data_IF_508014777570
#
_entry.id   IF_508014777570
#
_cell.length_a   1.000
_cell.length_b   1.000
_cell.length_c   1.000
_cell.angle_alpha   90.00
_cell.angle_beta   90.00
_cell.angle_gamma   90.00
#
_symmetry.space_group_name_H-M   'P 1'
#
loop_
_entity.id
_entity.type
_entity.pdbx_description
1 polymer ?
#
# COMPACT_ATOMS: atom_id res chain seq x y z
N UNK A 1 -28.00 0.19 -13.67
CA UNK A 1 -26.55 -0.59 -13.14
C UNK A 1 -25.85 0.86 -12.17
N UNK A 2 -25.99 0.57 -10.85
CA UNK A 2 -25.48 0.75 -9.87
C UNK A 2 -23.83 1.60 -10.73
N UNK A 3 -23.16 0.86 -11.27
CA UNK A 3 -21.83 1.15 -11.81
C UNK A 3 -21.83 2.63 -12.82
N UNK A 4 -22.85 2.25 -13.52
CA UNK A 4 -23.52 3.20 -14.58
C UNK A 4 -23.69 4.64 -14.27
N UNK A 5 -24.47 4.62 -13.14
CA UNK A 5 -24.96 5.87 -12.30
C UNK A 5 -23.88 6.34 -11.50
N UNK A 6 -23.20 5.71 -10.67
CA UNK A 6 -21.79 6.27 -9.81
C UNK A 6 -21.49 6.82 -11.16
N UNK A 7 -20.89 6.26 -12.31
CA UNK A 7 -19.61 7.14 -13.54
C UNK A 7 -20.41 8.58 -13.97
N UNK A 8 -22.10 8.13 -14.12
CA UNK A 8 -22.42 9.28 -14.77
C UNK A 8 -22.25 10.37 -14.17
N UNK A 9 -22.69 10.20 -12.37
CA UNK A 9 -22.80 11.17 -11.13
C UNK A 9 -21.00 11.91 -10.99
N UNK A 10 -19.99 11.25 -11.50
CA UNK A 10 -18.96 11.68 -10.96
C UNK A 10 -18.58 12.50 -12.45
N UNK A 11 -18.65 12.00 -13.72
CA UNK A 11 -18.77 12.91 -15.16
C UNK A 11 -20.03 14.09 -14.76
N UNK A 12 -21.10 14.06 -14.26
CA UNK A 12 -21.85 15.18 -13.91
C UNK A 12 -20.81 16.55 -12.72
N UNK A 13 -20.55 16.33 -11.73
CA UNK A 13 -19.58 16.84 -10.97
C UNK A 13 -18.30 17.49 -11.91
N UNK A 14 -17.49 16.59 -12.66
CA UNK A 14 -16.35 16.71 -13.12
C UNK A 14 -16.26 18.41 -14.59
N UNK A 15 -17.06 17.58 -15.37
CA UNK A 15 -18.13 18.53 -15.81
C UNK A 15 -18.94 20.19 -15.71
N UNK A 16 -19.01 20.02 -14.52
CA UNK A 16 -19.93 20.71 -13.52
C UNK A 16 -21.52 20.98 -14.20
N UNK A 17 -21.96 20.03 -14.01
CA UNK A 17 -23.55 20.32 -15.08
C UNK A 17 -23.89 20.89 -13.55
N UNK A 18 -24.40 22.04 -13.62
CA UNK A 18 -25.47 22.51 -12.72
C UNK A 18 -26.98 21.93 -12.69
N UNK A 19 -27.16 21.42 -13.84
CA UNK A 19 -28.56 20.81 -13.73
C UNK A 19 -28.69 19.60 -12.75
N UNK A 20 -27.80 18.90 -12.90
CA UNK A 20 -27.98 18.16 -12.10
C UNK A 20 -27.20 17.75 -10.78
N UNK A 21 -27.01 19.06 -10.07
CA UNK A 21 -26.41 19.30 -8.98
C UNK A 21 -27.87 18.50 -7.70
N UNK A 22 -28.74 19.02 -8.15
CA UNK A 22 -30.24 18.65 -7.19
C UNK A 22 -30.29 16.78 -7.21
N UNK A 23 -29.70 16.33 -8.35
CA UNK A 23 -29.31 14.72 -8.18
C UNK A 23 -28.47 14.17 -7.59
N UNK A 24 -27.13 14.92 -7.69
CA UNK A 24 -25.87 14.78 -6.80
C UNK A 24 -25.96 14.67 -5.09
N UNK A 25 -26.62 15.88 -4.75
CA UNK A 25 -27.72 16.48 -3.63
C UNK A 25 -28.30 14.54 -2.92
N UNK A 26 -29.31 14.38 -4.12
CA UNK A 26 -30.27 13.19 -3.66
C UNK A 26 -29.79 12.40 -3.45
N UNK A 27 -28.69 11.82 -4.47
CA UNK A 27 -27.64 10.75 -4.66
C UNK A 27 -26.72 10.60 -2.91
N UNK A 28 -26.40 11.15 -2.66
CA UNK A 28 -25.12 11.60 -1.60
C UNK A 28 -26.12 11.24 -0.19
N UNK A 29 -27.59 11.72 -0.25
CA UNK A 29 -27.97 11.81 1.16
C UNK A 29 -28.59 10.64 0.94
N UNK A 30 -28.93 9.81 0.26
CA UNK A 30 -30.20 8.52 0.10
C UNK A 30 -29.63 7.38 0.53
N UNK A 31 -29.91 6.84 2.01
CA UNK A 31 -29.86 5.93 2.85
C UNK A 31 -29.59 4.46 2.36
N UNK A 32 -30.72 3.98 1.32
CA UNK A 32 -31.09 2.98 0.76
C UNK A 32 -30.11 3.00 -0.65
N UNK A 33 -29.94 3.91 -0.85
CA UNK A 33 -28.79 3.68 -2.31
C UNK A 33 -27.20 3.08 -2.23
N UNK A 34 -26.64 2.74 -3.07
CA UNK A 34 -25.45 2.24 -2.95
C UNK A 34 -24.63 2.90 -2.56
N UNK A 35 -23.59 2.34 -1.53
CA UNK A 35 -22.49 2.88 -1.01
C UNK A 35 -21.60 3.69 -2.54
N UNK A 36 -21.45 2.60 -2.88
CA UNK A 36 -20.35 3.74 -4.58
C UNK A 36 -21.37 4.72 -5.32
N UNK A 37 -22.30 4.60 -5.25
CA UNK A 37 -23.25 5.88 -5.76
C UNK A 37 -23.46 6.71 -5.03
N UNK A 38 -23.27 6.41 -3.51
CA UNK A 38 -23.50 7.78 -2.95
C UNK A 38 -22.36 8.15 -2.69
N UNK A 39 -20.94 7.86 -2.81
CA UNK A 39 -19.47 8.33 -2.90
C UNK A 39 -19.33 8.79 -3.79
N UNK A 40 -19.61 8.33 -5.63
CA UNK A 40 -19.64 8.95 -6.51
C UNK A 40 -20.05 10.38 -6.86
N UNK A 41 -21.57 10.42 -6.14
CA UNK A 41 -22.25 11.74 -5.51
C UNK A 41 -21.63 12.93 -4.96
N UNK A 42 -20.90 12.20 -3.69
CA UNK A 42 -20.05 13.10 -2.60
C UNK A 42 -18.93 13.40 -3.85
N UNK A 43 -18.36 12.52 -3.96
CA UNK A 43 -17.07 13.20 -5.56
C UNK A 43 -17.58 14.25 -6.44
N UNK A 44 -18.72 14.15 -7.30
CA UNK A 44 -19.46 15.18 -8.04
C UNK A 44 -19.72 15.83 -7.31
N UNK A 45 -20.21 16.46 -6.19
CA UNK A 45 -20.48 17.97 -5.18
C UNK A 45 -19.54 18.43 -5.06
N UNK A 46 -18.23 17.67 -4.94
CA UNK A 46 -16.56 18.37 -4.40
C UNK A 46 -16.34 19.34 -6.13
N UNK A 47 -16.86 19.65 -6.95
CA UNK A 47 -17.05 20.31 -7.97
C UNK A 47 -17.45 21.47 -7.84
N UNK A 48 -18.53 21.98 -7.39
CA UNK A 48 -19.95 22.41 -6.87
C UNK A 48 -19.19 23.79 -5.59
N UNK A 49 -18.70 25.17 -5.81
CA UNK A 49 -18.71 26.16 -5.10
C UNK A 49 -19.88 26.86 -3.87
N UNK A 50 -21.17 26.42 -4.40
CA UNK A 50 -22.10 27.03 -4.20
C UNK A 50 -22.73 26.57 -2.21
N UNK A 51 -23.72 27.10 -1.43
CA UNK A 51 -23.99 26.28 -0.41
C UNK A 51 -24.62 25.24 -0.24
N UNK A 52 -25.25 25.14 -1.78
CA UNK A 52 -26.11 23.17 -1.52
C UNK A 52 -25.17 22.72 -1.66
N UNK A 53 -24.16 22.73 -2.09
CA UNK A 53 -23.09 21.47 -2.58
C UNK A 53 -22.84 21.80 -0.92
N UNK A 54 -21.97 22.59 -0.35
CA UNK A 54 -21.45 22.60 0.88
C UNK A 54 -22.50 22.10 2.35
N UNK A 55 -23.73 22.16 2.22
CA UNK A 55 -24.40 21.47 3.77
C UNK A 55 -24.99 19.96 2.76
N UNK A 56 -25.01 20.05 2.16
CA UNK A 56 -24.86 18.40 1.39
C UNK A 56 -23.73 17.68 1.93
N UNK A 57 -22.39 17.80 1.26
CA UNK A 57 -21.14 17.28 2.28
C UNK A 57 -21.01 17.21 3.43
N UNK A 58 -20.94 18.38 4.05
CA UNK A 58 -21.00 18.92 5.49
C UNK A 58 -22.04 17.45 6.38
N UNK A 59 -23.14 17.55 6.11
CA UNK A 59 -24.39 16.50 6.60
C UNK A 59 -23.78 15.27 6.32
N UNK A 60 -23.18 14.78 5.14
CA UNK A 60 -22.64 13.47 5.32
C UNK A 60 -21.33 13.50 6.26
N UNK A 61 -20.80 14.18 6.20
CA UNK A 61 -19.28 14.40 6.95
C UNK A 61 -19.77 14.39 8.46
N UNK A 62 -20.58 14.62 9.24
CA UNK A 62 -21.09 14.13 10.44
C UNK A 62 -21.47 13.17 10.92
N UNK A 63 -21.38 12.55 11.80
CA UNK A 63 -21.66 11.19 12.97
C UNK A 63 -22.78 10.60 11.85
N UNK A 64 -23.54 11.07 11.66
CA UNK A 64 -24.95 10.39 11.09
C UNK A 64 -24.88 9.62 9.85
N UNK A 65 -23.69 9.75 9.14
CA UNK A 65 -23.43 8.36 8.23
C UNK A 65 -22.25 7.64 8.42
N UNK A 66 -22.64 6.15 7.48
CA UNK A 66 -21.33 5.18 7.66
C UNK A 66 -20.03 5.96 7.48
N UNK A 67 -18.92 5.52 8.34
CA UNK A 67 -17.69 5.64 8.40
C UNK A 67 -16.89 6.18 6.91
N UNK A 68 -17.16 5.03 5.66
CA UNK A 68 -16.33 5.43 4.94
C UNK A 68 -17.07 6.89 4.12
N UNK A 69 -18.34 7.04 4.17
CA UNK A 69 -19.00 8.22 3.41
C UNK A 69 -19.15 9.27 4.14
N UNK A 70 -18.38 9.49 6.10
CA UNK A 70 -18.27 10.49 6.11
C UNK A 70 -16.61 11.25 5.53
N UNK A 71 -15.90 10.11 5.71
CA UNK A 71 -14.61 9.65 5.21
C UNK A 71 -14.37 10.89 3.35
N UNK A 72 -15.08 10.23 2.38
CA UNK A 72 -15.17 10.45 1.69
C UNK A 72 -15.64 12.19 1.03
N UNK A 73 -16.75 12.56 2.09
CA UNK A 73 -17.55 13.72 2.21
C UNK A 73 -16.76 14.73 2.84
N UNK A 74 -15.99 14.31 3.54
CA UNK A 74 -14.91 15.49 4.39
C UNK A 74 -13.71 16.00 3.04
N UNK A 75 -13.35 14.72 2.48
CA UNK A 75 -12.30 15.03 1.66
C UNK A 75 -13.01 15.94 0.16
N UNK A 76 -14.22 15.44 0.31
CA UNK A 76 -14.57 16.62 -1.02
C UNK A 76 -15.02 17.50 -0.87
N UNK A 77 -14.95 18.52 0.75
CA UNK A 77 -15.12 19.55 0.87
C UNK A 77 -14.25 20.73 0.28
N UNK A 78 -12.72 19.50 0.68
CA UNK A 78 -11.51 20.41 0.58
C UNK A 78 -11.41 21.17 -0.61
N UNK A 79 -11.87 20.58 -1.91
CA UNK A 79 -12.13 21.72 -2.80
C UNK A 79 -12.26 23.36 -2.98
N UNK A 80 -13.81 23.18 -2.62
CA UNK A 80 -14.28 24.52 -2.56
C UNK A 80 -14.82 25.21 -1.11
N UNK A 81 -14.32 24.27 -0.02
CA UNK A 81 -15.10 24.49 1.20
C UNK A 81 -13.90 23.84 2.08
N UNK A 82 -12.54 24.41 1.98
CA UNK A 82 -11.56 24.14 2.56
C UNK A 82 -11.20 24.16 4.21
N UNK A 83 -12.08 25.37 4.75
CA UNK A 83 -12.07 25.84 5.90
C UNK A 83 -13.18 24.00 6.90
N UNK A 84 -13.89 24.06 6.50
CA UNK A 84 -15.45 22.50 6.83
C UNK A 84 -14.43 21.70 6.58
N UNK A 85 -13.82 21.30 5.71
CA UNK A 85 -13.08 20.03 5.07
C UNK A 85 -12.38 19.93 6.65
N UNK A 86 -11.13 21.26 7.25
CA UNK A 86 -10.21 20.67 8.05
C UNK A 86 -10.63 20.97 9.57
N UNK A 87 -12.32 20.79 9.65
CA UNK A 87 -12.90 20.54 10.86
C UNK A 87 -13.82 19.42 11.09
N UNK A 88 -13.82 18.59 9.71
CA UNK A 88 -14.81 17.77 9.35
C UNK A 88 -13.56 16.43 9.40
N UNK A 89 -12.46 16.48 9.17
CA UNK A 89 -10.77 16.02 8.57
C UNK A 89 -11.14 15.75 10.58
N UNK A 90 -10.71 16.69 11.12
CA UNK A 90 -10.11 16.82 12.67
C UNK A 90 -11.18 16.08 13.57
N UNK A 91 -12.38 16.03 12.89
CA UNK A 91 -13.43 15.50 13.90
C UNK A 91 -13.23 13.16 13.30
N UNK A 92 -13.23 13.46 12.28
CA UNK A 92 -12.61 12.18 11.80
C UNK A 92 -11.33 11.07 12.58
N UNK A 93 -10.15 11.90 12.34
CA UNK A 93 -9.02 11.18 12.98
C UNK A 93 -9.64 10.06 14.29
N UNK A 94 -9.89 10.76 15.79
CA UNK A 94 -10.14 9.37 16.45
C UNK A 94 -10.89 8.48 16.07
N UNK A 95 -11.80 8.00 15.37
CA UNK A 95 -11.94 6.89 14.84
C UNK A 95 -11.19 6.24 13.74
N UNK A 96 -10.15 6.50 13.09
CA UNK A 96 -9.18 5.68 12.52
C UNK A 96 -7.89 5.15 13.75
N UNK A 97 -8.93 4.12 14.30
CA UNK A 97 -8.35 3.31 15.45
C UNK A 97 -7.48 1.83 14.34
N UNK A 98 -7.60 1.61 12.97
CA UNK A 98 -7.37 0.34 12.20
C UNK A 98 -6.17 1.29 11.54
N UNK A 99 -5.03 0.70 11.27
CA UNK A 99 -4.10 1.62 10.81
C UNK A 99 -4.13 1.18 9.13
N UNK A 100 -4.53 0.44 8.56
CA UNK A 100 -4.71 -0.30 7.22
C UNK A 100 -5.77 1.11 6.68
N UNK A 101 -6.83 1.37 6.97
CA UNK A 101 -7.93 2.57 7.36
C UNK A 101 -7.04 3.50 7.50
N UNK A 102 -6.49 3.81 8.02
CA UNK A 102 -5.82 4.91 8.53
C UNK A 102 -4.75 5.16 6.91
N UNK A 103 -4.21 4.50 7.07
CA UNK A 103 -2.89 4.52 5.90
C UNK A 103 -3.65 5.18 4.27
N UNK A 104 -4.88 4.17 4.41
CA UNK A 104 -6.32 4.65 3.27
C UNK A 104 -6.73 6.15 2.92
N UNK A 105 -6.72 6.79 4.60
CA UNK A 105 -7.61 7.51 4.56
C UNK A 105 -6.16 8.97 4.02
N UNK A 106 -5.46 9.19 4.47
CA UNK A 106 -4.29 9.72 4.88
C UNK A 106 -2.84 9.52 3.57
N UNK A 107 -3.38 8.91 2.57
CA UNK A 107 -2.74 8.73 0.98
C UNK A 107 -3.67 9.85 0.46
N UNK A 108 -4.97 9.37 0.51
CA UNK A 108 -6.18 10.58 -0.23
C UNK A 108 -6.29 11.67 0.46
N UNK A 109 -6.00 11.50 1.60
CA UNK A 109 -6.40 13.31 1.59
C UNK A 109 -5.21 14.08 1.54
N UNK A 110 -3.44 13.43 1.72
CA UNK A 110 -2.26 13.70 1.65
C UNK A 110 -1.91 14.04 -0.40
N UNK A 111 -3.03 13.42 -1.19
CA UNK A 111 -3.37 13.99 -2.22
C UNK A 111 -3.99 15.10 -3.18
N UNK A 112 -4.52 15.65 -1.79
CA UNK A 112 -5.07 17.36 -2.55
C UNK A 112 -4.40 18.14 -2.08
N UNK A 113 -4.38 19.53 -3.23
CA UNK A 113 -3.19 20.00 -3.03
C UNK A 113 -3.22 20.88 -1.81
N UNK A 114 -1.68 21.07 -0.98
CA UNK A 114 -1.88 22.00 0.05
C UNK A 114 -2.18 21.53 1.13
N UNK A 115 -3.00 20.57 1.40
CA UNK A 115 -3.91 20.06 2.64
C UNK A 115 -3.10 19.87 3.32
N UNK A 116 -1.82 19.20 3.57
CA UNK A 116 -0.89 18.77 4.68
C UNK A 116 -0.67 20.03 5.51
N UNK A 117 -0.30 21.48 4.19
CA UNK A 117 0.12 22.75 5.44
C UNK A 117 -1.09 22.82 6.04
N UNK A 118 -2.33 22.85 5.35
CA UNK A 118 -3.49 22.97 6.57
C UNK A 118 -3.83 22.55 7.31
N UNK A 119 -3.33 21.38 7.23
CA UNK A 119 -3.48 20.51 8.54
C UNK A 119 -2.75 20.72 9.64
N UNK A 120 -1.46 20.75 9.59
CA UNK A 120 -0.29 21.34 9.91
C UNK A 120 -1.15 22.66 10.85
N UNK A 121 -1.16 23.67 10.35
CA UNK A 121 -1.48 24.85 10.74
C UNK A 121 -3.10 24.71 11.76
N UNK A 122 -3.61 23.53 11.61
CA UNK A 122 -5.15 23.36 12.27
C UNK A 122 -4.78 22.65 13.34
N UNK A 123 -3.65 21.60 13.51
CA UNK A 123 -3.33 21.20 14.52
C UNK A 123 -2.86 21.59 15.65
N UNK A 124 -2.34 22.79 14.95
CA UNK A 124 -1.33 23.56 15.61
C UNK A 124 -1.95 24.63 16.69
N UNK A 125 -3.44 24.92 16.42
CA UNK A 125 -4.34 26.31 16.43
C UNK A 125 -5.15 25.38 17.60
N UNK A 126 -5.24 24.06 16.89
CA UNK A 126 -6.40 22.84 17.64
C UNK A 126 -5.78 21.45 17.50
N UNK A 127 -4.77 21.28 18.90
CA UNK A 127 -4.22 20.19 19.28
C UNK A 127 -5.54 18.97 18.97
N UNK A 128 -4.71 17.68 18.84
CA UNK A 128 -5.30 16.46 19.12
C UNK A 128 -4.70 16.04 20.08
N UNK A 129 -5.49 14.89 20.69
CA UNK A 129 -4.84 14.53 21.56
C UNK A 129 -4.22 12.96 21.38
N UNK A 130 -3.28 12.71 22.43
CA UNK A 130 -2.36 12.08 22.36
C UNK A 130 -2.34 10.75 21.39
N UNK A 131 -3.65 9.90 21.58
CA UNK A 131 -3.57 8.88 21.50
C UNK A 131 -4.41 9.19 19.58
N UNK A 132 -4.61 9.63 19.05
CA UNK A 132 -5.15 10.56 17.82
C UNK A 132 -4.13 10.77 17.10
N UNK A 133 -2.96 11.34 17.75
CA UNK A 133 -1.67 11.60 16.72
C UNK A 133 -1.11 10.63 17.01
N UNK A 134 -0.71 9.69 17.71
CA UNK A 134 -0.40 8.56 17.82
C UNK A 134 -0.62 7.74 17.08
N UNK A 135 -1.70 7.57 16.96
CA UNK A 135 -2.41 6.59 15.55
C UNK A 135 -2.41 7.03 14.39
N UNK A 136 -2.53 8.62 14.31
CA UNK A 136 -2.26 8.80 12.67
C UNK A 136 -1.13 9.08 12.41
N UNK A 137 0.03 9.82 13.07
CA UNK A 137 1.29 9.91 12.80
C UNK A 137 2.16 8.88 12.15
N UNK A 138 2.15 6.89 12.02
CA UNK A 138 2.22 6.42 11.79
C UNK A 138 1.88 6.18 9.81
N UNK A 139 0.70 6.75 9.60
CA UNK A 139 0.30 7.29 8.66
C UNK A 139 0.22 7.79 7.30
N UNK A 140 0.82 8.85 8.08
CA UNK A 140 1.63 10.55 7.11
C UNK A 140 3.19 9.57 6.87
N UNK A 141 3.14 9.97 5.03
CA UNK A 141 4.57 9.52 4.80
C UNK A 141 5.62 10.56 5.11
N UNK A 142 6.40 10.35 5.32
CA UNK A 142 7.98 11.26 5.65
C UNK A 142 8.57 11.53 4.32
N UNK A 143 7.85 12.68 4.13
CA UNK A 143 8.45 13.79 2.89
C UNK A 143 8.62 14.95 3.35
N UNK A 144 9.57 16.17 2.73
CA UNK A 144 8.92 16.94 3.05
C UNK A 144 8.35 17.78 2.59
N UNK A 145 7.20 17.63 1.84
CA UNK A 145 5.85 18.50 1.60
C UNK A 145 4.80 18.13 2.76
N UNK A 146 5.22 16.99 3.59
CA UNK A 146 4.87 16.55 4.92
C UNK A 146 5.31 16.98 6.33
N UNK A 147 6.35 17.41 5.78
CA UNK A 147 7.24 17.95 7.13
C UNK A 147 6.63 18.54 8.54
N UNK A 148 5.91 19.68 8.03
CA UNK A 148 4.89 20.83 9.01
C UNK A 148 3.76 19.79 9.75
N UNK A 149 3.40 18.80 9.16
CA UNK A 149 2.47 17.87 8.99
C UNK A 149 2.58 16.80 10.22
N UNK A 150 4.02 16.01 9.66
CA UNK A 150 4.94 15.28 10.81
C UNK A 150 4.91 15.95 12.09
N UNK A 151 5.69 17.34 12.08
CA UNK A 151 6.11 18.03 13.00
C UNK A 151 4.92 18.21 14.47
N UNK A 152 4.04 18.78 13.86
CA UNK A 152 2.78 18.95 14.48
C UNK A 152 1.97 17.04 15.50
N UNK A 153 1.73 16.46 14.23
CA UNK A 153 1.78 15.17 15.10
C UNK A 153 2.70 14.39 16.13
N UNK A 154 3.72 14.74 15.74
CA UNK A 154 5.18 14.40 16.22
C UNK A 154 4.98 14.88 18.17
N UNK A 155 5.29 16.13 17.94
CA UNK A 155 5.00 17.00 18.94
C UNK A 155 3.26 16.35 20.34
N UNK A 156 2.38 16.50 18.99
CA UNK A 156 1.25 15.44 19.79
C UNK A 156 1.16 14.57 20.14
N UNK A 157 1.81 13.44 19.60
CA UNK A 157 1.90 12.11 19.68
C UNK A 157 2.66 11.85 21.48
N UNK A 158 3.34 12.56 22.02
CA UNK A 158 4.38 12.76 23.21
C UNK A 158 5.64 11.70 22.88
N UNK A 159 5.69 10.93 24.34
CA UNK A 159 7.21 9.96 24.20
C UNK A 159 6.93 8.90 23.03
N UNK A 160 5.70 8.46 22.35
CA UNK A 160 5.63 7.82 21.36
C UNK A 160 6.03 8.50 20.01
N UNK A 161 6.67 9.30 19.74
CA UNK A 161 6.77 9.97 18.63
C UNK A 161 8.28 10.00 18.64
N UNK A 162 8.97 9.66 19.58
CA UNK A 162 10.77 9.46 19.33
C UNK A 162 10.78 8.31 18.16
N UNK A 163 11.54 9.10 17.22
CA UNK A 163 12.10 8.48 16.29
C UNK A 163 13.20 7.46 17.01
N UNK A 164 13.86 6.59 16.58
CA UNK A 164 14.82 5.52 17.25
C UNK A 164 15.96 6.57 17.21
N UNK A 165 15.89 6.64 18.88
CA UNK A 165 17.38 7.38 19.10
C UNK A 165 18.84 6.37 18.54
N UNK A 166 20.32 7.14 18.23
CA UNK A 166 21.35 5.78 17.81
C UNK A 166 21.60 4.75 18.73
N UNK A 167 20.81 5.06 20.24
CA UNK A 167 21.17 4.21 21.17
C UNK A 167 19.93 2.75 20.85
N UNK A 168 18.46 2.94 20.40
CA UNK A 168 17.78 2.01 20.02
C UNK A 168 18.23 1.14 18.67
N UNK A 169 19.25 1.78 17.71
CA UNK A 169 19.73 1.19 16.34
C UNK A 169 20.82 -0.19 17.48
N UNK A 170 21.56 0.12 18.08
CA UNK A 170 22.31 -0.46 18.85
C UNK A 170 22.29 -2.00 19.27
N UNK A 171 20.90 -0.61 20.06
CA UNK A 171 19.84 -2.00 20.76
C UNK A 171 19.16 -3.06 19.95
N UNK A 172 18.80 -2.56 19.11
CA UNK A 172 18.15 -3.96 17.70
C UNK A 172 19.31 -4.41 17.19
N UNK A 173 20.97 -4.21 16.89
CA UNK A 173 21.51 -4.81 16.39
C UNK A 173 21.91 -5.86 16.91
N UNK A 174 22.00 -5.70 18.92
CA UNK A 174 22.61 -6.74 19.90
C UNK A 174 21.32 -7.73 19.63
N UNK A 175 19.80 -7.15 19.74
CA UNK A 175 18.81 -7.75 20.39
C UNK A 175 18.85 -9.46 18.71
N UNK A 176 18.86 -8.60 17.15
CA UNK A 176 18.62 -9.05 16.44
C UNK A 176 19.89 -9.81 16.07
N UNK A 177 21.18 -9.80 16.44
CA UNK A 177 22.34 -10.65 16.50
C UNK A 177 21.80 -12.08 17.28
N UNK A 178 21.64 -12.07 18.76
CA UNK A 178 21.22 -13.17 19.47
C UNK A 178 20.05 -13.41 19.68
N UNK A 179 18.98 -12.66 18.82
CA UNK A 179 17.84 -13.80 19.45
C UNK A 179 16.73 -13.47 18.07
N UNK A 180 17.27 -12.72 16.97
CA UNK A 180 16.55 -12.64 15.85
C UNK A 180 16.49 -14.25 15.23
N UNK A 181 15.14 -14.62 14.43
CA UNK A 181 14.83 -15.70 13.55
C UNK A 181 14.44 -15.36 12.24
N UNK A 182 15.47 -15.43 11.27
CA UNK A 182 14.51 -15.11 9.80
C UNK A 182 13.30 -15.82 9.37
N UNK A 183 13.54 -16.98 9.36
CA UNK A 183 12.17 -17.82 9.43
C UNK A 183 10.80 -17.12 9.73
N UNK A 184 10.83 -16.66 10.79
CA UNK A 184 9.53 -15.85 11.80
C UNK A 184 10.26 -14.37 11.05
N UNK A 185 10.81 -13.93 11.03
CA UNK A 185 11.30 -12.94 10.31
C UNK A 185 10.49 -12.66 8.70
N UNK A 186 10.53 -13.59 7.91
CA UNK A 186 10.21 -13.79 6.84
C UNK A 186 8.72 -13.72 6.97
N UNK A 187 7.99 -14.22 7.32
CA UNK A 187 6.37 -14.26 7.73
C UNK A 187 6.24 -12.73 8.28
N UNK A 188 6.93 -12.08 9.01
CA UNK A 188 6.80 -10.52 9.20
C UNK A 188 6.58 -9.81 7.88
N UNK A 189 7.80 -10.11 7.28
CA UNK A 189 7.69 -9.28 6.09
C UNK A 189 6.94 -9.40 5.09
N UNK A 190 6.51 -10.44 4.90
CA UNK A 190 4.78 -10.70 4.23
C UNK A 190 3.09 -9.76 5.20
N UNK A 191 3.48 -9.94 5.81
CA UNK A 191 2.15 -9.49 6.92
C UNK A 191 1.61 -7.86 5.66
N UNK A 192 0.87 -8.01 5.25
CA UNK A 192 0.22 -7.21 4.22
C UNK A 192 0.44 -5.69 5.48
N UNK A 193 -0.37 -5.89 6.57
CA UNK A 193 0.20 -4.28 7.37
C UNK A 193 1.22 -3.46 7.57
N UNK A 194 2.36 -4.20 7.75
CA UNK A 194 3.69 -3.78 6.64
C UNK A 194 3.77 -3.85 5.24
N UNK A 195 3.46 -4.20 4.48
CA UNK A 195 3.85 -3.44 3.31
C UNK A 195 4.84 -3.99 2.47
N UNK A 196 5.95 -4.47 3.05
CA UNK A 196 7.32 -4.89 2.83
C UNK A 196 7.21 -5.50 1.22
N UNK A 197 6.42 -6.62 1.18
CA UNK A 197 6.76 -7.59 -0.26
C UNK A 197 5.36 -6.58 -1.26
N UNK A 198 4.80 -5.75 -0.60
CA UNK A 198 3.92 -4.48 -1.98
C UNK A 198 4.26 -3.96 -2.29
N UNK A 199 6.03 -3.36 -1.88
CA UNK A 199 7.13 -2.51 -2.58
C UNK A 199 7.93 -2.98 -2.63
N UNK A 200 8.76 -4.25 -1.98
CA UNK A 200 10.12 -4.53 -2.57
C UNK A 200 10.05 -6.24 -3.20
N UNK A 201 10.85 -6.57 -3.83
CA UNK A 201 10.54 -8.07 -4.51
C UNK A 201 11.79 -8.85 -3.95
N UNK A 202 11.65 -10.21 -3.64
CA UNK A 202 13.06 -11.27 -3.02
C UNK A 202 13.04 -12.39 -4.32
N UNK A 203 14.06 -12.45 -4.92
CA UNK A 203 14.24 -12.93 -6.17
C UNK A 203 13.00 -13.19 -6.87
N UNK A 204 12.42 -11.49 -7.50
CA UNK A 204 11.46 -12.19 -8.69
C UNK A 204 9.74 -11.98 -7.67
N UNK A 205 9.76 -12.32 -6.73
CA UNK A 205 8.48 -12.25 -5.60
C UNK A 205 7.95 -11.14 -5.35
N UNK A 206 6.90 -10.26 -4.99
CA UNK A 206 6.43 -9.01 -4.65
C UNK A 206 7.01 -7.52 -5.62
N UNK A 207 6.76 -6.78 -5.27
CA UNK A 207 6.65 -5.77 -5.70
C UNK A 207 7.46 -4.68 -6.58
N UNK A 208 7.84 -4.23 -7.56
CA UNK A 208 8.88 -2.84 -7.82
C UNK A 208 9.05 -1.87 -7.69
N UNK A 209 7.98 -1.26 -6.66
CA UNK A 209 7.78 0.30 -6.09
C UNK A 209 9.06 0.44 -6.18
N UNK A 210 9.82 -0.30 -4.81
CA UNK A 210 11.33 0.20 -3.91
C UNK A 210 12.23 -0.81 -4.49
N UNK A 211 13.34 -0.44 -4.40
CA UNK A 211 14.64 -1.37 -4.35
C UNK A 211 14.63 -2.87 -4.70
N UNK A 212 14.75 -3.88 -5.25
CA UNK A 212 15.26 -5.32 -5.07
C UNK A 212 15.74 -5.73 -3.70
N UNK A 213 15.10 -6.48 -3.35
CA UNK A 213 15.77 -7.39 -2.20
C UNK A 213 16.89 -8.39 -1.67
N UNK A 214 17.00 -9.31 -3.17
CA UNK A 214 17.67 -10.23 -3.55
C UNK A 214 19.08 -10.71 -2.66
N UNK A 215 19.60 -9.43 -2.38
CA UNK A 215 21.26 -9.62 -2.29
C UNK A 215 21.54 -8.58 -0.91
N UNK A 216 20.17 -8.08 -0.49
CA UNK A 216 20.28 -6.44 0.20
C UNK A 216 20.90 -7.54 1.82
N UNK A 217 21.19 -8.34 2.40
CA UNK A 217 21.65 -8.37 4.19
C UNK A 217 23.54 -8.82 3.28
N UNK A 218 23.52 -9.54 1.87
CA UNK A 218 24.98 -9.70 1.61
C UNK A 218 25.81 -8.56 1.08
N UNK A 219 24.91 -7.69 1.29
CA UNK A 219 25.19 -6.22 0.35
C UNK A 219 25.05 -4.82 1.35
N UNK A 220 24.66 -5.26 2.42
CA UNK A 220 24.41 -3.74 3.35
C UNK A 220 24.88 -4.70 5.22
N UNK A 221 25.92 -3.49 5.67
CA UNK A 221 25.62 -4.47 7.01
C UNK A 221 24.38 -4.02 7.95
N UNK A 222 24.19 -5.14 9.34
CA UNK A 222 22.92 -4.57 10.17
C UNK A 222 22.55 -3.90 10.01
N UNK A 223 23.44 -2.62 11.05
CA UNK A 223 22.83 -1.48 11.23
C UNK A 223 22.65 -0.12 10.54
N UNK A 224 23.23 -0.64 9.32
CA UNK A 224 22.39 0.44 8.06
C UNK A 224 21.10 -0.36 7.55
N UNK A 225 20.74 -1.70 7.79
CA UNK A 225 19.73 -2.25 7.20
C UNK A 225 17.98 -1.58 8.40
N UNK A 226 18.76 -1.43 9.50
CA UNK A 226 18.02 -0.96 10.89
C UNK A 226 17.64 0.10 10.46
N UNK A 227 18.77 1.24 10.00
CA UNK A 227 18.47 2.60 10.18
C UNK A 227 17.71 2.93 8.82
N UNK A 228 17.53 2.38 7.51
CA UNK A 228 17.07 2.31 6.73
C UNK A 228 15.68 2.26 6.56
N UNK A 229 15.36 0.84 7.39
CA UNK A 229 13.70 0.96 8.09
C UNK A 229 13.12 2.11 8.86
N UNK A 230 14.38 2.61 9.59
CA UNK A 230 13.90 3.46 11.19
C UNK A 230 13.83 4.75 10.45
N UNK A 231 14.60 5.51 9.52
CA UNK A 231 14.40 6.58 8.82
C UNK A 231 14.52 6.19 7.17
N UNK A 232 13.72 6.10 6.12
CA UNK A 232 13.80 5.26 5.04
C UNK A 232 14.21 6.81 4.48
N UNK A 233 13.87 8.02 4.64
CA UNK A 233 14.30 9.20 3.93
C UNK A 233 15.91 9.68 4.46
N UNK A 234 16.64 8.63 4.99
CA UNK A 234 18.02 9.68 5.66
C UNK A 234 18.61 9.59 4.23
N UNK A 235 18.64 7.90 3.43
CA UNK A 235 19.68 7.66 2.65
C UNK A 235 18.96 6.75 1.50
N UNK A 236 18.17 7.67 0.36
CA UNK A 236 17.30 6.70 -0.93
C UNK A 236 18.38 6.67 -1.80
N UNK A 237 18.53 5.39 -2.08
CA UNK A 237 18.81 4.66 -3.28
C UNK A 237 18.62 5.73 -4.54
N UNK A 238 19.51 5.60 -5.41
CA UNK A 238 19.55 6.62 -6.97
C UNK A 238 18.35 5.70 -7.29
N UNK A 239 17.71 6.48 -8.11
CA UNK A 239 16.74 5.74 -9.28
C UNK A 239 15.24 5.52 -8.14
N UNK A 240 15.57 5.55 -6.65
CA UNK A 240 14.30 5.52 -6.03
C UNK A 240 13.57 6.76 -5.52
N UNK A 241 14.14 7.87 -5.50
CA UNK A 241 13.55 9.44 -5.14
C UNK A 241 12.19 9.01 -5.69
N UNK A 242 11.54 9.42 -4.92
CA UNK A 242 10.12 10.17 -5.04
C UNK A 242 10.04 11.40 -5.19
N UNK A 243 8.94 11.86 -6.13
CA UNK A 243 8.20 12.89 -7.10
C UNK A 243 7.27 12.97 -6.44
N UNK A 244 6.75 14.47 -5.80
CA UNK A 244 5.32 14.92 -5.88
C UNK A 244 4.98 15.99 -6.84
N UNK A 245 4.40 15.93 -7.82
CA UNK A 245 3.49 16.37 -8.67
C UNK A 245 2.14 16.63 -8.03
N UNK A 246 2.30 18.42 -8.10
CA UNK A 246 0.92 19.04 -8.73
C UNK A 246 0.26 19.18 -9.58
N UNK A 247 -1.35 19.02 -9.85
CA UNK A 247 -1.70 19.06 -11.16
C UNK A 247 -2.72 20.10 -11.05
N UNK A 248 -3.42 21.21 -12.50
CA UNK A 248 -3.89 21.69 -12.53
C UNK A 248 -5.01 21.49 -11.90
N UNK A 249 -5.95 20.77 -12.22
CA UNK A 249 -7.31 20.18 -11.34
C UNK A 249 -7.29 19.66 -9.58
N UNK A 250 -6.09 20.05 -9.01
CA UNK A 250 -5.63 20.67 -7.68
C UNK A 250 -5.54 19.22 -7.00
N UNK A 251 -4.77 18.04 -7.83
CA UNK A 251 -4.39 17.27 -7.19
C UNK A 251 -2.90 16.61 -6.51
N UNK A 252 -2.45 15.87 -5.94
CA UNK A 252 -1.15 16.12 -5.85
C UNK A 252 -0.94 14.36 -5.83
N UNK A 253 -0.01 13.99 -6.62
CA UNK A 253 0.72 13.02 -6.96
C UNK A 253 2.11 12.76 -6.70
N UNK A 254 1.77 11.38 -6.38
CA UNK A 254 3.15 11.03 -5.04
C UNK A 254 3.89 9.52 -5.53
N UNK A 255 4.66 9.78 -6.40
CA UNK A 255 5.35 8.11 -7.10
C UNK A 255 7.32 8.28 -7.52
N UNK A 256 7.23 7.29 -7.98
CA UNK A 256 8.61 7.42 -8.38
C UNK A 256 8.56 7.53 -9.44
N UNK A 257 9.61 8.61 -9.85
CA UNK A 257 9.49 8.82 -11.87
C UNK A 257 10.49 7.40 -12.56
N UNK A 258 9.36 7.41 -13.50
CA UNK A 258 9.93 6.51 -14.42
C UNK A 258 10.67 7.38 -15.94
N UNK A 259 9.37 7.89 -16.48
CA UNK A 259 10.42 8.29 -17.25
C UNK A 259 9.74 10.58 -17.05
N UNK A 260 10.52 11.19 -18.11
CA UNK A 260 10.12 12.82 -17.70
C UNK A 260 10.81 12.88 -19.28
N UNK A 261 10.04 14.36 -20.46
CA UNK A 261 10.08 14.53 -21.66
C UNK A 261 9.49 14.07 -22.42
N UNK A 262 9.73 14.61 -23.12
CA UNK A 262 8.34 14.62 -24.59
C UNK A 262 7.16 14.90 -24.62
N UNK A 263 6.69 15.92 -23.55
CA UNK A 263 5.41 15.86 -23.50
C UNK A 263 4.65 15.30 -22.26
N UNK A 264 5.09 14.45 -21.47
CA UNK A 264 4.76 13.88 -20.89
C UNK A 264 5.69 12.89 -19.82
N UNK A 265 5.19 13.00 -18.33
CA UNK A 265 5.35 12.41 -17.35
C UNK A 265 4.88 11.04 -16.88
N UNK A 266 5.53 10.05 -16.57
CA UNK A 266 5.23 8.54 -16.20
C UNK A 266 6.35 8.76 -14.67
N UNK A 267 5.07 8.01 -13.94
CA UNK A 267 5.62 7.69 -12.59
C UNK A 267 4.93 6.61 -12.17
N UNK A 268 5.28 5.37 -11.20
CA UNK A 268 4.96 4.39 -10.76
C UNK A 268 4.43 5.09 -9.11
N UNK A 269 3.17 4.94 -8.88
CA UNK A 269 2.71 5.27 -7.58
C UNK A 269 3.32 4.38 -6.20
N UNK A 270 2.60 4.86 -5.45
CA UNK A 270 2.97 3.75 -3.91
C UNK A 270 2.53 2.22 -4.10
N UNK A 271 1.66 1.92 -5.04
CA UNK A 271 1.38 0.26 -5.43
C UNK A 271 1.68 -0.33 -6.30
N UNK A 272 2.50 0.78 -6.97
CA UNK A 272 3.11 0.46 -8.61
C UNK A 272 2.82 0.67 -9.89
N UNK A 273 1.17 1.42 -9.69
CA UNK A 273 0.53 1.66 -10.71
C UNK A 273 1.29 2.81 -11.61
N UNK A 274 1.51 2.57 -13.20
CA UNK A 274 1.96 3.72 -13.91
C UNK A 274 0.86 4.66 -13.99
N UNK A 275 1.33 5.42 -13.83
CA UNK A 275 0.69 7.22 -13.95
C UNK A 275 1.19 8.02 -15.03
N UNK A 276 0.32 8.28 -15.94
CA UNK A 276 0.65 9.05 -16.98
C UNK A 276 0.59 10.35 -17.39
N UNK A 277 1.16 11.75 -16.96
CA UNK A 277 0.60 12.81 -16.87
C UNK A 277 1.37 13.51 -17.97
N UNK A 278 0.48 14.25 -18.84
CA UNK A 278 1.06 15.22 -19.98
C UNK A 278 1.99 16.42 -19.18
N UNK A 279 2.77 16.89 -19.53
CA UNK A 279 3.36 17.75 -19.12
C UNK A 279 3.30 19.20 -19.07
N UNK A 280 2.03 19.72 -19.51
CA UNK A 280 1.26 20.75 -19.35
C UNK A 280 0.32 20.74 -18.28
N UNK A 281 0.19 19.27 -17.72
CA UNK A 281 -1.13 19.26 -16.84
C UNK A 281 -0.09 19.07 -15.26
N UNK A 282 0.56 19.30 -15.09
CA UNK A 282 1.89 19.39 -14.51
C UNK A 282 1.86 20.86 -13.98
N UNK A 283 2.16 21.09 -12.19
CA UNK A 283 1.85 22.71 -12.64
C UNK A 283 3.21 22.73 -11.39
N UNK A 284 3.54 21.79 -10.67
CA UNK A 284 4.99 21.51 -9.62
C UNK A 284 4.99 20.35 -9.95
N UNK A 285 6.28 20.47 -9.86
CA UNK A 285 7.34 19.04 -9.35
C UNK A 285 8.65 19.37 -8.60
N UNK A 286 8.11 18.78 -7.08
CA UNK A 286 8.71 18.43 -6.10
C UNK A 286 9.73 17.19 -5.85
N UNK A 287 11.21 17.13 -6.01
CA UNK A 287 11.85 15.39 -5.04
C UNK A 287 11.71 15.89 -3.72
N UNK A 288 10.80 14.43 -3.42
CA UNK A 288 10.47 14.10 -2.05
C UNK A 288 10.97 13.19 -1.41
N UNK A 289 12.05 12.71 -1.38
CA UNK A 289 13.19 11.75 -0.71
C UNK A 289 12.50 10.34 -1.07
N UNK A 290 11.90 9.94 -0.58
CA UNK A 290 11.44 8.04 0.13
C UNK A 290 10.05 7.72 -0.16
N UNK A 291 9.58 6.89 -0.96
CA UNK A 291 8.43 6.40 -1.00
C UNK A 291 8.08 5.67 0.42
N UNK A 292 8.73 4.99 0.61
CA UNK A 292 8.76 3.94 2.00
C UNK A 292 8.29 4.89 3.03
N UNK A 293 7.15 4.54 4.07
CA UNK A 293 6.64 5.01 4.84
C UNK A 293 7.42 5.10 6.01
N UNK A 294 8.02 6.26 7.01
CA UNK A 294 8.43 5.76 7.93
C UNK A 294 7.31 5.44 9.28
N UNK A 295 8.34 4.66 10.43
CA UNK A 295 7.81 4.23 11.55
C UNK A 295 6.93 2.55 11.39
N UNK A 296 7.09 2.31 10.21
CA UNK A 296 6.13 1.29 9.02
C UNK A 296 6.36 0.21 10.46
N UNK A 297 7.24 -0.24 11.08
CA UNK A 297 7.72 -1.42 12.56
C UNK A 297 6.91 -0.76 13.57
N UNK A 298 6.34 -0.14 13.86
CA UNK A 298 5.67 0.52 15.32
C UNK A 298 5.06 -0.41 15.62
N UNK A 299 4.13 -0.31 14.86
CA UNK A 299 3.31 -1.59 15.38
C UNK A 299 3.76 -3.14 15.99
N UNK A 300 4.72 -3.44 15.67
CA UNK A 300 5.02 -4.73 15.89
C UNK A 300 6.20 -4.62 17.29
N UNK A 301 6.61 -5.85 18.15
CA UNK A 301 7.03 -5.55 19.56
C UNK A 301 8.78 -5.66 18.98
N UNK A 302 9.54 -5.52 19.72
CA UNK A 302 10.99 -5.19 19.44
C UNK A 302 11.75 -6.87 18.74
N UNK A 303 11.27 -7.77 19.55
CA UNK A 303 11.33 -9.32 19.10
C UNK A 303 10.81 -9.67 17.52
N UNK A 304 10.04 -9.22 17.42
CA UNK A 304 9.33 -9.02 15.60
C UNK A 304 10.33 -8.29 14.88
N UNK A 305 10.24 -7.04 15.32
CA UNK A 305 11.44 -6.29 14.47
C UNK A 305 12.81 -6.80 14.45
N UNK A 306 13.56 -7.43 15.66
CA UNK A 306 14.85 -8.53 15.52
C UNK A 306 14.54 -9.59 14.16
N UNK A 307 13.19 -10.18 15.07
CA UNK A 307 13.05 -11.15 13.24
C UNK A 307 13.09 -10.79 12.03
N UNK A 308 12.66 -9.69 11.92
CA UNK A 308 12.44 -8.80 10.65
C UNK A 308 13.76 -8.95 9.96
N UNK A 309 14.99 -7.91 10.75
CA UNK A 309 15.75 -7.60 10.42
C UNK A 309 17.10 -8.63 10.58
N UNK A 310 16.78 -9.89 11.26
CA UNK A 310 17.40 -11.11 11.23
C UNK A 310 17.12 -11.61 9.40
N UNK A 311 15.83 -11.63 9.42
CA UNK A 311 15.75 -12.04 8.27
C UNK A 311 16.39 -11.47 6.77
N UNK A 312 16.21 -9.86 6.97
CA UNK A 312 16.53 -9.02 5.95
C UNK A 312 18.12 -8.87 5.48
N UNK A 313 18.88 -9.41 6.72
CA UNK A 313 20.25 -9.61 6.97
C UNK A 313 20.60 -11.15 6.56
N UNK A 314 19.78 -12.14 6.22
CA UNK A 314 20.33 -13.41 5.67
C UNK A 314 20.22 -13.48 4.05
N UNK A 315 19.36 -12.49 3.55
CA UNK A 315 18.62 -12.25 1.98
C UNK A 315 20.30 -12.11 1.42
N UNK A 316 20.39 -12.89 0.29
CA UNK A 316 21.37 -13.18 -0.41
C UNK A 316 23.12 -14.17 0.17
N UNK A 317 22.84 -14.33 1.39
CA UNK A 317 23.48 -15.04 1.41
C UNK A 317 23.23 -16.46 1.43
N UNK A 318 24.69 -17.26 1.37
CA UNK A 318 24.15 -19.04 1.10
C UNK A 318 23.28 -19.53 2.04
N UNK A 319 22.05 -20.40 1.94
CA UNK A 319 21.21 -21.16 2.81
C UNK A 319 20.21 -20.53 2.61
N UNK A 320 18.97 -20.52 3.15
CA UNK A 320 17.98 -20.87 2.79
C UNK A 320 17.04 -19.62 2.43
N UNK A 321 17.53 -18.43 2.83
CA UNK A 321 17.37 -16.91 2.20
C UNK A 321 18.47 -16.89 0.85
N UNK A 322 18.99 -17.63 0.34
CA UNK A 322 20.18 -17.26 -1.08
C UNK A 322 18.68 -17.18 -2.32
N UNK A 323 18.44 -16.04 -2.34
CA UNK A 323 16.80 -15.78 -3.29
C UNK A 323 18.39 -15.39 -4.58
N UNK A 324 19.47 -15.24 -4.73
CA UNK A 324 20.15 -15.35 -5.95
C UNK A 324 20.62 -16.19 -6.70
N UNK A 325 20.88 -17.58 -6.07
CA UNK A 325 21.59 -18.66 -6.46
C UNK A 325 20.38 -19.83 -6.35
N UNK A 326 19.36 -19.92 -5.21
CA UNK A 326 18.14 -20.65 -4.98
C UNK A 326 16.97 -20.48 -6.18
N UNK A 327 17.54 -21.78 -7.41
CA UNK A 327 16.08 -21.62 -8.13
C UNK A 327 14.51 -22.31 -7.86
N UNK A 328 14.29 -22.16 -6.48
CA UNK A 328 13.38 -22.17 -5.85
C UNK A 328 12.17 -21.30 -6.37
N UNK A 329 10.81 -21.64 -6.66
CA UNK A 329 10.04 -20.91 -7.28
C UNK A 329 9.40 -20.45 -6.51
N UNK A 330 9.47 -18.97 -6.78
CA UNK A 330 9.05 -17.68 -5.47
C UNK A 330 7.48 -17.51 -6.34
N UNK A 331 7.15 -17.48 -7.39
CA UNK A 331 5.98 -17.10 -7.80
C UNK A 331 5.38 -18.10 -8.28
N UNK A 332 4.19 -18.31 -7.53
CA UNK A 332 3.18 -19.27 -7.60
C UNK A 332 1.67 -18.79 -8.36
N UNK A 333 0.85 -19.01 -9.00
CA UNK A 333 -0.02 -19.37 -9.42
C UNK A 333 -1.62 -20.13 -8.93
N UNK A 334 -2.48 -19.80 -8.08
CA UNK A 334 -3.60 -20.50 -7.77
C UNK A 334 -4.70 -20.72 -8.71
N UNK A 335 -5.33 -21.88 -8.88
CA UNK A 335 -6.93 -21.81 -9.54
C UNK A 335 -7.37 -23.11 -8.40
N UNK A 336 -8.48 -22.22 -7.91
CA UNK A 336 -9.58 -23.41 -7.09
C UNK A 336 -10.26 -23.91 -7.89
N UNK A 337 -10.59 -25.27 -7.26
CA UNK A 337 -10.87 -26.45 -8.36
C UNK A 337 -12.60 -26.47 -7.77
N UNK A 338 -13.73 -26.41 -9.05
CA UNK A 338 -14.99 -26.31 -8.50
C UNK A 338 -15.53 -27.67 -9.15
N UNK A 339 -15.15 -29.06 -8.85
CA UNK A 339 -15.33 -30.45 -9.12
C UNK A 339 -14.19 -30.68 -10.12
N UNK A 340 -14.55 -30.91 -11.45
CA UNK A 340 -13.68 -31.79 -12.23
C UNK A 340 -13.06 -30.26 -12.86
N UNK A 341 -11.61 -31.25 -12.53
CA UNK A 341 -9.92 -30.07 -13.24
C UNK A 341 -10.61 -29.67 -14.71
N UNK A 342 -10.19 -28.43 -14.73
CA UNK A 342 -10.56 -27.61 -15.89
C UNK A 342 -9.43 -28.07 -17.27
N UNK A 343 -9.62 -28.14 -18.30
CA UNK A 343 -9.12 -29.09 -19.61
C UNK A 343 -7.70 -28.01 -19.42
N UNK A 344 -6.82 -28.17 -19.49
CA UNK A 344 -5.36 -27.54 -19.92
C UNK A 344 -4.98 -27.11 -18.46
N UNK A 345 -5.36 -27.50 -17.41
CA UNK A 345 -4.97 -26.74 -15.95
C UNK A 345 -3.59 -27.55 -16.08
N UNK A 346 -3.39 -28.65 -16.09
CA UNK A 346 -2.22 -29.73 -16.03
C UNK A 346 -0.94 -29.29 -16.73
N UNK A 347 -1.55 -28.15 -18.13
CA UNK A 347 -0.44 -27.64 -18.35
C UNK A 347 -0.51 -26.24 -18.19
N UNK A 348 -0.62 -25.46 -17.07
CA UNK A 348 -0.48 -24.43 -16.57
C UNK A 348 -1.63 -23.34 -18.09
N UNK A 349 -2.64 -23.51 -18.45
CA UNK A 349 -2.66 -22.92 -19.68
C UNK A 349 -3.18 -21.90 -18.84
N UNK A 350 -3.18 -20.30 -19.78
CA UNK A 350 -2.65 -19.27 -19.45
C UNK A 350 -4.40 -18.59 -19.67
N UNK A 351 -5.13 -19.23 -20.48
CA UNK A 351 -6.65 -18.76 -20.76
C UNK A 351 -7.64 -19.14 -19.02
N UNK A 352 -6.93 -19.61 -18.14
CA UNK A 352 -7.41 -19.88 -17.30
C UNK A 352 -7.46 -18.58 -15.96
N UNK A 353 -8.60 -18.40 -15.04
CA UNK A 353 -8.22 -17.20 -13.98
C UNK A 353 -7.00 -18.00 -12.98
N UNK A 354 -5.85 -17.81 -13.29
CA UNK A 354 -4.98 -18.08 -12.45
C UNK A 354 -4.91 -16.99 -11.56
N UNK A 355 -4.38 -16.87 -10.37
CA UNK A 355 -4.55 -15.97 -9.35
C UNK A 355 -3.46 -15.90 -8.94
N UNK A 356 -1.99 -14.99 -8.85
CA UNK A 356 -0.66 -14.76 -8.28
C UNK A 356 -0.91 -14.80 -7.59
N UNK A 357 0.35 -15.70 -6.46
CA UNK A 357 0.51 -15.60 -4.81
C UNK A 357 2.36 -15.76 -4.89
N UNK A 358 2.95 -14.86 -4.23
CA UNK A 358 3.85 -15.17 -3.82
C UNK A 358 4.26 -16.11 -3.24
N UNK A 359 5.49 -16.70 -3.06
CA UNK A 359 6.10 -17.85 -2.11
C UNK A 359 7.27 -17.24 -1.28
N UNK A 360 7.71 -18.24 -0.17
CA UNK A 360 8.86 -17.72 0.23
C UNK A 360 10.15 -17.68 -0.60
N UNK A 361 10.91 -16.99 0.49
CA UNK A 361 12.95 -17.58 -0.45
C UNK A 361 13.13 -18.50 -0.91
N UNK A 362 12.71 -19.58 -0.38
CA UNK A 362 13.33 -20.87 -0.67
C UNK A 362 11.62 -21.57 -1.42
N UNK A 363 10.88 -20.88 -1.76
CA UNK A 363 9.88 -21.11 -2.81
C UNK A 363 8.59 -22.34 -2.08
N UNK A 364 8.48 -22.02 -1.11
CA UNK A 364 7.29 -22.51 -0.32
C UNK A 364 6.20 -21.57 -0.19
N UNK A 365 4.95 -22.65 -0.81
CA UNK A 365 4.15 -21.58 -1.02
C UNK A 365 2.81 -22.17 0.87
N UNK A 366 2.65 -20.62 1.57
CA UNK A 366 2.30 -20.99 2.17
C UNK A 366 0.79 -21.58 2.60
N UNK A 367 0.15 -22.32 3.67
CA UNK A 367 -1.30 -22.60 3.06
C UNK A 367 -2.05 -21.74 3.70
N UNK A 368 -1.65 -20.52 4.71
CA UNK A 368 -2.29 -19.64 5.06
C UNK A 368 -2.57 -18.87 4.05
N UNK A 369 -1.64 -18.51 3.07
CA UNK A 369 -1.66 -17.02 2.21
C UNK A 369 -2.52 -18.34 0.99
N UNK A 370 -2.46 -19.42 1.07
CA UNK A 370 -3.10 -19.82 -0.28
C UNK A 370 -5.08 -19.78 -0.08
N UNK A 371 -4.72 -20.47 1.28
CA UNK A 371 -6.18 -20.29 1.75
C UNK A 371 -7.19 -19.40 1.80
N UNK A 372 -6.70 -17.98 1.85
CA UNK A 372 -7.03 -16.72 1.98
C UNK A 372 -7.74 -16.28 -0.19
N UNK A 373 -7.41 -17.31 -0.87
CA UNK A 373 -7.50 -17.26 -2.10
C UNK A 373 -8.64 -18.67 -2.79
N UNK A 374 -9.17 -19.52 -1.96
CA UNK A 374 -9.84 -20.62 -1.95
C UNK A 374 -11.23 -20.72 -1.84
N UNK A 375 -11.98 -19.34 -1.44
CA UNK A 375 -13.11 -19.21 -0.71
C UNK A 375 -13.91 -20.41 -0.52
N UNK A 376 -14.84 -20.94 -0.92
CA UNK A 376 -15.90 -22.04 -0.83
C UNK A 376 -14.94 -23.51 -1.54
N UNK A 377 -14.54 -23.29 -2.37
CA UNK A 377 -13.34 -24.41 -2.98
C UNK A 377 -12.76 -25.18 -2.21
N UNK A 378 -13.03 -26.44 -2.12
CA UNK A 378 -12.29 -27.32 -1.07
C UNK A 378 -10.47 -28.15 -1.82
N UNK A 379 -10.51 -27.63 -3.13
CA UNK A 379 -9.10 -28.43 -3.86
C UNK A 379 -8.69 -26.64 -4.22
N UNK A 380 -7.53 -26.97 -4.72
CA UNK A 380 -6.72 -25.73 -5.49
C UNK A 380 -5.56 -26.40 -6.38
N UNK A 381 -5.37 -26.02 -7.34
CA UNK A 381 -4.20 -26.46 -8.15
C UNK A 381 -2.82 -25.14 -8.00
N UNK A 382 -1.19 -25.28 -7.34
CA UNK A 382 -0.77 -24.63 -7.61
C UNK A 382 0.42 -24.97 -8.57
N UNK A 383 0.29 -23.84 -9.65
CA UNK A 383 1.27 -23.80 -10.47
C UNK A 383 2.41 -22.55 -10.14
N UNK A 384 3.77 -23.27 -11.02
CA UNK A 384 4.69 -22.01 -11.10
C UNK A 384 5.58 -22.32 -12.38
N UNK A 385 6.31 -21.77 -12.98
CA UNK A 385 6.85 -21.85 -14.39
C UNK A 385 8.64 -21.28 -13.93
N UNK A 386 8.82 -22.12 -14.35
CA UNK A 386 10.71 -22.50 -14.15
C UNK A 386 11.54 -22.64 -15.86
N UNK A 387 12.37 -21.31 -15.16
CA UNK A 387 12.85 -20.96 -16.77
C UNK A 387 14.35 -21.38 -16.08
N UNK A 388 14.76 -21.99 -17.71
CA UNK A 388 15.97 -22.92 -17.17
C UNK A 388 16.97 -22.77 -18.35
N UNK A 389 18.64 -21.49 -18.16
CA UNK A 389 19.09 -21.29 -19.26
C UNK A 389 20.02 -22.48 -19.92
N UNK A 390 19.93 -23.80 -19.42
CA UNK A 390 20.18 -25.11 -19.91
C UNK A 390 19.73 -26.39 -19.18
N UNK A 391 20.00 -27.51 -19.73
CA UNK A 391 19.43 -28.91 -18.99
C UNK A 391 20.02 -28.44 -17.71
N UNK A 392 18.87 -29.09 -17.18
CA UNK A 392 19.02 -29.23 -15.48
C UNK A 392 18.17 -30.23 -14.42
N UNK A 393 18.95 -30.87 -13.81
CA UNK A 393 17.84 -31.34 -12.51
C UNK A 393 17.47 -30.55 -11.49
N UNK A 394 16.26 -30.66 -11.29
CA UNK A 394 15.31 -30.47 -10.05
C UNK A 394 14.55 -31.33 -9.50
N UNK A 395 14.48 -31.05 -8.28
CA UNK A 395 14.08 -31.76 -7.04
C UNK A 395 13.31 -30.76 -6.63
N UNK A 396 12.05 -31.16 -6.47
CA UNK A 396 10.68 -30.56 -5.95
C UNK A 396 9.65 -31.14 -5.06
N UNK A 397 10.16 -30.71 -3.70
CA UNK A 397 9.43 -31.40 -2.52
C UNK A 397 7.81 -30.82 -2.59
N UNK A 398 6.86 -31.83 -3.03
CA UNK A 398 5.58 -32.19 -2.72
C UNK A 398 4.88 -31.84 -1.00
N UNK A 399 4.04 -31.36 -0.78
CA UNK A 399 3.18 -30.92 0.35
C UNK A 399 2.49 -32.52 0.56
N UNK A 400 2.41 -32.52 1.72
CA UNK A 400 1.77 -34.05 2.01
C UNK A 400 0.94 -34.27 2.03
N UNK A 401 -0.37 -33.40 1.62
CA UNK A 401 -1.69 -33.05 0.97
C UNK A 401 -1.91 -33.10 -0.41
N UNK A 402 -0.56 -32.88 -1.71
CA UNK A 402 -0.72 -33.38 -2.81
C UNK A 402 -1.03 -34.38 -3.77
N UNK A 403 -2.63 -34.19 -3.84
CA UNK A 403 -3.58 -35.46 -4.62
C UNK A 403 -2.67 -35.82 -5.63
N UNK A 404 -1.76 -34.65 -6.95
CA UNK A 404 -1.09 -35.12 -8.17
C UNK A 404 -0.23 -33.94 -8.41
N UNK A 405 0.43 -34.46 -9.14
CA UNK A 405 1.11 -33.38 -9.77
C UNK A 405 1.76 -33.54 -11.00
N UNK A 406 2.01 -32.22 -11.84
CA UNK A 406 2.14 -32.77 -13.44
C UNK A 406 3.67 -31.43 -13.48
N UNK A 407 4.45 -31.71 -14.73
CA UNK A 407 5.57 -31.15 -15.27
C UNK A 407 4.67 -30.95 -16.69
N UNK A 408 4.78 -30.01 -17.03
CA UNK A 408 4.41 -29.55 -18.94
C UNK A 408 3.02 -30.49 -18.89
N UNK A 409 2.22 -30.68 -18.02
CA UNK A 409 1.22 -31.56 -19.15
C UNK A 409 1.27 -33.27 -18.78
N UNK A 410 2.91 -33.62 -18.57
CA UNK A 410 2.78 -34.88 -18.05
C UNK A 410 3.00 -35.02 -16.73
N UNK A 411 1.62 -36.22 -15.95
CA UNK A 411 1.63 -36.44 -14.47
C UNK A 411 3.18 -37.10 -14.18
N UNK A 412 3.41 -36.82 -12.63
CA UNK A 412 4.54 -37.16 -11.96
C UNK A 412 3.91 -37.89 -10.50
N UNK A 413 4.79 -39.33 -10.55
CA UNK A 413 3.94 -39.46 -9.25
C UNK A 413 4.71 -39.11 -7.84
N UNK A 414 4.48 -39.02 -6.89
CA UNK A 414 4.71 -38.24 -5.75
C UNK A 414 6.07 -39.84 -5.00
N UNK A 415 7.27 -39.42 -4.89
CA UNK A 415 7.98 -40.32 -4.15
C UNK A 415 8.71 -39.93 -3.32
#
# INVERSE_FOLDING_TARGET
DPKVVAAALQLAGALRVTELQGDLVAAAGKADAPEAVRMAALHGLAYFPDSGAREALIAVAGSGSPAPLQRCAALALVKNHRADALVAIRALLPGLTDATEARAFWQKALSLSGLSADLAKSFHQQPLDEKTASLNLPAVPDIDEHAGLLEALRQQAGAAAGGPAKDSIQGLVALTTEKGDAARGELIYRRPALMCATCHAVGGAGGKVGPDMTSIGASAPLDYLIESVLLPGAKVKEGYHAVVMETRDGHTIMGRLLKSGGGQTVIADAVGTEVSLADEAIVKRTDSGSLMPANLIASISEQEQADLFKFLSQLGKPGDFDATKSRAPRVWALLPVKGALSAGAEKGAPSLPWMPVNGTVNGRLLGSEAAAFLGDAKEALAASRIELAAPTEVALALPANASAAWIDGVPVNGG
#
